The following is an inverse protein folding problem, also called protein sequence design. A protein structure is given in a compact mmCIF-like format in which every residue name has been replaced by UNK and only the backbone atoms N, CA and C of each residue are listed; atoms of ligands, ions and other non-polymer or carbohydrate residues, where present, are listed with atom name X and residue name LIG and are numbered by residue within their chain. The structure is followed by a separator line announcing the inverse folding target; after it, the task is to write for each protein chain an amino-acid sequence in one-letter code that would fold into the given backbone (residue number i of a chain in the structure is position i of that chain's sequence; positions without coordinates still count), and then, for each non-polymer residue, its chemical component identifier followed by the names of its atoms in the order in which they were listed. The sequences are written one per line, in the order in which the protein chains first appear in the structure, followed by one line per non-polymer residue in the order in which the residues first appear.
data_IF_972520693558
#
_entry.id   IF_972520693558
#
_cell.length_a   1.000
_cell.length_b   1.000
_cell.length_c   1.000
_cell.angle_alpha   90.00
_cell.angle_beta   90.00
_cell.angle_gamma   90.00
#
_symmetry.space_group_name_H-M   'P 1'
#
loop_
_entity.id
_entity.type
_entity.pdbx_description
1 polymer ?
#
# COMPACT_ATOMS: atom_id res chain seq x y z
N UNK A 1 1.65 -9.91 6.87
CA UNK A 1 1.53 -8.54 6.10
C UNK A 1 1.24 -7.15 6.78
N UNK A 2 1.81 -6.29 6.41
CA UNK A 2 1.56 -4.95 7.11
C UNK A 2 0.56 -4.26 5.79
N UNK A 3 0.24 -3.62 6.57
CA UNK A 3 -0.60 -2.34 5.47
C UNK A 3 -1.10 -1.14 6.39
N UNK A 4 -1.02 0.00 5.86
CA UNK A 4 -1.18 1.56 6.29
C UNK A 4 -2.72 1.51 6.96
N UNK A 5 -3.35 1.89 7.83
CA UNK A 5 -4.25 2.62 8.18
C UNK A 5 -5.40 3.14 6.60
N UNK A 6 -5.13 3.77 5.83
CA UNK A 6 -5.36 4.63 5.05
C UNK A 6 -5.76 3.10 3.92
N UNK A 7 -5.25 2.53 3.84
CA UNK A 7 -5.27 1.14 2.96
C UNK A 7 -6.59 0.23 3.47
N UNK A 8 -6.54 0.51 4.82
CA UNK A 8 -7.98 -0.24 5.60
C UNK A 8 -9.01 0.48 5.39
N UNK A 9 -9.19 1.79 5.20
CA UNK A 9 -10.34 2.25 5.19
C UNK A 9 -10.84 2.58 4.09
N UNK A 10 -9.78 2.27 2.99
CA UNK A 10 -10.51 1.96 1.03
C UNK A 10 -10.89 1.31 0.95
N UNK A 11 -10.07 -0.11 1.68
CA UNK A 11 -10.50 -1.96 1.28
C UNK A 11 -11.58 -2.00 1.90
N UNK A 12 -11.61 -1.69 3.41
CA UNK A 12 -12.96 -2.33 3.95
C UNK A 12 -13.76 -1.41 4.20
N UNK A 13 -13.83 -0.14 4.60
CA UNK A 13 -14.82 1.18 5.12
C UNK A 13 -15.64 0.88 3.95
N UNK A 14 -15.11 1.74 2.73
CA UNK A 14 -15.18 1.84 1.62
C UNK A 14 -15.92 0.69 1.17
N UNK A 15 -14.88 -0.38 1.24
CA UNK A 15 -15.54 -1.57 0.24
C UNK A 15 -16.69 -1.84 0.89
N UNK A 16 -17.33 -2.18 2.27
CA UNK A 16 -18.27 -2.49 2.85
C UNK A 16 -19.88 -1.27 2.32
N UNK A 17 -19.36 -0.20 2.25
CA UNK A 17 -20.15 1.12 1.78
C UNK A 17 -20.62 0.50 0.55
N UNK A 18 -19.93 0.26 -0.10
CA UNK A 18 -19.37 -0.46 -1.81
C UNK A 18 -20.88 -1.56 -2.00
N UNK A 19 -21.01 -2.11 -0.74
CA UNK A 19 -21.49 -3.81 -0.74
C UNK A 19 -20.14 -4.94 -0.93
N UNK A 20 -19.61 -4.30 -0.97
CA UNK A 20 -18.55 -5.40 -1.86
C UNK A 20 -17.96 -6.70 -0.84
N UNK A 21 -18.16 -7.87 -1.51
CA UNK A 21 -18.41 -8.90 -0.29
C UNK A 21 -16.58 -9.21 -0.44
N UNK A 22 -15.52 -8.62 -1.11
CA UNK A 22 -14.01 -8.75 -0.51
C UNK A 22 -14.22 -7.99 0.79
N UNK A 23 -14.51 -6.96 0.81
CA UNK A 23 -14.21 -6.57 2.04
C UNK A 23 -14.32 -6.77 3.52
N UNK A 24 -14.94 -7.85 3.84
CA UNK A 24 -15.15 -8.70 4.49
C UNK A 24 -14.28 -9.87 5.03
N UNK A 25 -13.91 -10.43 3.90
CA UNK A 25 -12.70 -11.34 4.09
C UNK A 25 -11.75 -10.37 4.27
N UNK A 26 -11.43 -9.70 3.82
CA UNK A 26 -9.82 -8.66 4.21
C UNK A 26 -10.59 -8.15 5.77
N UNK A 27 -11.49 -7.71 6.48
CA UNK A 27 -11.32 -7.57 7.13
C UNK A 27 -11.37 -8.63 8.64
N UNK A 28 -11.60 -10.35 8.18
CA UNK A 28 -11.36 -11.33 8.81
C UNK A 28 -10.17 -11.41 8.62
N UNK A 29 -9.51 -11.10 7.78
CA UNK A 29 -7.82 -11.69 7.54
C UNK A 29 -7.32 -10.35 8.91
N UNK A 30 -7.61 -9.04 8.82
CA UNK A 30 -7.04 -8.44 9.80
C UNK A 30 -7.48 -8.97 10.94
N UNK A 31 -8.78 -9.38 11.67
CA UNK A 31 -8.91 -10.02 12.97
C UNK A 31 -7.76 -10.84 13.49
N UNK A 32 -8.18 -11.98 12.71
CA UNK A 32 -7.38 -13.15 12.55
C UNK A 32 -5.56 -13.41 12.76
N UNK A 33 -5.36 -11.53 12.54
CA UNK A 33 -3.92 -11.57 12.53
C UNK A 33 -3.04 -11.41 11.31
N UNK A 34 -3.39 -12.23 10.41
CA UNK A 34 -2.78 -12.41 8.54
C UNK A 34 -2.40 -11.11 8.46
N UNK A 35 -2.96 -9.73 8.39
CA UNK A 35 -2.78 -8.61 8.03
C UNK A 35 -2.77 -7.44 9.34
N UNK A 36 -1.92 -6.84 9.56
CA UNK A 36 -1.48 -5.91 10.64
C UNK A 36 -2.26 -4.55 9.78
N UNK A 37 -2.68 -3.90 10.44
CA UNK A 37 -2.78 -2.33 10.23
C UNK A 37 -1.75 -1.21 11.36
N UNK A 38 -0.93 -0.33 10.10
CA UNK A 38 0.22 0.20 11.12
C UNK A 38 -0.38 1.96 11.02
N UNK A 39 -0.20 2.79 12.00
CA UNK A 39 -0.63 4.39 11.67
C UNK A 39 0.95 4.59 10.64
N UNK A 40 0.85 5.14 9.71
CA UNK A 40 1.86 5.81 9.05
C UNK A 40 2.07 7.35 8.80
N UNK A 41 2.92 7.92 8.61
CA UNK A 41 3.02 9.59 8.09
C UNK A 41 2.98 9.20 6.44
N UNK A 42 2.66 10.22 5.87
CA UNK A 42 2.21 10.33 4.30
C UNK A 42 3.66 11.18 3.96
N UNK A 43 4.16 10.76 3.16
CA UNK A 43 5.43 11.32 2.57
C UNK A 43 5.34 12.08 1.26
N UNK A 44 4.91 13.56 1.39
CA UNK A 44 4.95 13.64 -0.27
C UNK A 44 6.19 13.48 -0.91
N UNK A 45 6.20 13.11 -1.72
CA UNK A 45 7.60 12.54 -2.37
C UNK A 45 7.39 13.27 -3.85
N UNK A 46 8.33 14.55 -4.60
CA UNK A 46 8.11 15.22 -5.47
C UNK A 46 8.52 14.37 -6.58
N UNK A 47 7.70 13.44 -6.98
CA UNK A 47 7.52 12.69 -8.88
C UNK A 47 7.19 13.38 -9.96
N UNK A 48 8.15 13.72 -10.60
CA UNK A 48 8.10 14.51 -11.95
C UNK A 48 7.67 12.99 -12.80
N UNK A 49 6.47 13.17 -12.90
CA UNK A 49 5.15 12.33 -13.88
C UNK A 49 6.04 12.80 -14.94
N UNK A 50 6.35 12.13 -16.10
CA UNK A 50 6.82 12.10 -17.21
C UNK A 50 5.77 11.68 -17.93
N UNK A 51 5.49 12.44 -19.13
CA UNK A 51 4.06 12.12 -20.46
C UNK A 51 4.26 10.38 -20.40
N UNK A 52 4.09 9.65 -19.46
CA UNK A 52 3.90 8.59 -20.08
C UNK A 52 2.55 7.48 -20.19
N UNK A 53 1.83 6.88 -20.60
CA UNK A 53 0.34 6.78 -20.21
C UNK A 53 -0.25 6.32 -19.15
N UNK A 54 -1.13 6.83 -18.36
CA UNK A 54 -2.13 6.22 -17.37
C UNK A 54 -1.56 4.99 -16.66
N UNK A 55 -1.33 4.99 -15.88
CA UNK A 55 -1.83 4.98 -14.31
C UNK A 55 -0.86 5.15 -13.23
N UNK A 56 -1.73 6.23 -11.98
CA UNK A 56 -1.31 6.70 -11.14
C UNK A 56 -1.18 5.62 -9.77
N UNK A 57 -0.02 4.96 -9.25
CA UNK A 57 0.53 4.40 -8.42
C UNK A 57 1.91 3.93 -8.12
N UNK A 58 2.65 4.56 -6.88
CA UNK A 58 4.00 4.89 -6.48
C UNK A 58 4.21 4.14 -5.24
N UNK A 59 4.42 2.88 -4.90
CA UNK A 59 4.95 2.50 -3.87
C UNK A 59 6.70 1.46 -4.12
N UNK A 60 6.90 2.19 -3.43
CA UNK A 60 8.80 1.16 -2.85
C UNK A 60 9.46 0.16 -4.24
N UNK A 61 10.63 0.84 -4.15
CA UNK A 61 11.95 -0.34 -4.62
C UNK A 61 12.71 -0.03 -3.59
N UNK A 62 13.00 -1.06 -2.51
CA UNK A 62 14.06 -1.42 -1.91
C UNK A 62 15.19 -0.91 -2.16
N UNK A 63 16.36 -0.30 -1.55
CA UNK A 63 17.44 -0.39 -1.50
C UNK A 63 18.17 -1.88 -1.74
N UNK A 64 18.02 -1.95 -2.38
CA UNK A 64 19.19 -3.61 -2.43
C UNK A 64 20.59 -3.50 -2.75
N UNK A 65 21.14 -3.90 -2.28
CA UNK A 65 22.66 -3.16 -1.75
C UNK A 65 23.23 -4.19 -2.68
N UNK A 66 23.75 -3.17 -4.00
CA UNK A 66 25.26 -4.37 -4.57
C UNK A 66 26.13 -3.59 -4.41
N UNK A 67 27.30 -3.53 -3.61
CA UNK A 67 28.92 -2.56 -3.09
C UNK A 67 29.33 -3.18 -4.73
N UNK A 68 29.85 -2.17 -5.36
CA UNK A 68 30.60 -2.00 -6.57
C UNK A 68 32.03 -2.46 -6.13
N UNK A 69 32.51 -3.55 -7.07
CA UNK A 69 33.75 -3.34 -7.25
C UNK A 69 34.56 -2.70 -8.22
N UNK A 70 35.49 -1.65 -8.17
CA UNK A 70 36.95 -1.66 -8.78
C UNK A 70 37.44 -0.46 -8.09
N UNK A 71 38.17 -0.26 -7.62
CA UNK A 71 39.61 0.99 -8.01
C UNK A 71 41.24 -0.22 -7.19
#
# INVERSE_FOLDING_TARGET
MVIPEEVKVEVVDKGKELEKADAYVVERAIEEGWIKVVKTELIDVPIKLHPGGKSGSIACEEAWSEGSPSR
#
